data_IF_486018397779
#
_entry.id   IF_486018397779
#
_cell.length_a   1.000
_cell.length_b   1.000
_cell.length_c   1.000
_cell.angle_alpha   90.00
_cell.angle_beta   90.00
_cell.angle_gamma   90.00
#
_symmetry.space_group_name_H-M   'P 1'
#
loop_
_entity.id
_entity.type
_entity.pdbx_description
1 polymer ?
#
# COMPACT_ATOMS: atom_id res chain seq x y z
N UNK A 1 1.62 -1.67 24.62
CA UNK A 1 1.84 -1.15 23.75
C UNK A 1 0.53 -0.34 23.20
N UNK A 2 1.19 0.84 22.75
CA UNK A 2 0.21 2.06 23.05
C UNK A 2 0.13 1.90 21.24
N UNK A 3 -1.35 1.75 20.87
CA UNK A 3 -1.43 1.97 19.80
C UNK A 3 -1.74 3.42 19.12
N UNK A 4 -0.89 3.56 18.45
CA UNK A 4 -0.88 4.81 17.76
C UNK A 4 -1.57 4.51 16.85
N UNK A 5 -2.50 5.60 16.70
CA UNK A 5 -3.87 5.73 15.74
C UNK A 5 -3.90 6.34 14.45
N UNK A 6 -3.32 5.88 13.45
CA UNK A 6 -3.01 6.74 12.40
C UNK A 6 -4.42 6.67 11.32
N UNK A 7 -4.46 8.04 10.67
CA UNK A 7 -5.82 8.25 9.93
C UNK A 7 -5.19 8.40 8.65
N UNK A 8 -6.26 7.26 7.06
CA UNK A 8 -5.83 7.58 6.11
C UNK A 8 -7.04 8.30 5.54
N UNK A 9 -6.84 9.24 4.43
CA UNK A 9 -7.71 9.84 4.01
C UNK A 9 -8.02 9.01 2.54
N UNK A 10 -8.91 8.74 2.22
CA UNK A 10 -9.50 7.86 1.09
C UNK A 10 -10.30 8.61 0.02
N UNK A 11 -10.32 8.92 -0.84
CA UNK A 11 -11.13 10.12 -1.97
C UNK A 11 -12.28 8.83 -2.14
N UNK A 12 -13.73 9.92 -2.06
CA UNK A 12 -15.18 9.06 -2.22
C UNK A 12 -15.31 8.03 -2.82
N UNK A 13 -14.55 8.23 -4.07
CA UNK A 13 -14.86 7.22 -5.17
C UNK A 13 -13.92 5.62 -4.92
N UNK A 14 -12.96 6.09 -4.07
CA UNK A 14 -12.12 4.74 -3.97
C UNK A 14 -12.59 4.13 -2.51
N UNK A 15 -13.06 4.89 -1.74
CA UNK A 15 -13.96 4.85 -0.40
C UNK A 15 -15.54 3.90 -0.56
N UNK A 16 -15.58 4.33 -2.01
CA UNK A 16 -17.18 3.56 -2.24
C UNK A 16 -17.14 2.08 -3.10
N UNK A 17 -15.74 2.21 -3.83
CA UNK A 17 -15.28 0.98 -4.11
C UNK A 17 -15.08 -0.03 -3.60
N UNK A 18 -14.07 0.32 -2.28
CA UNK A 18 -14.17 -0.38 -0.96
C UNK A 18 -15.09 -0.95 -0.32
N UNK A 19 -16.41 0.01 -0.06
CA UNK A 19 -17.90 -0.70 0.26
C UNK A 19 -17.88 -1.75 -0.82
N UNK A 20 -17.95 -1.48 -1.77
CA UNK A 20 -18.79 -2.16 -2.26
C UNK A 20 -17.86 -3.74 -2.85
N UNK A 21 -16.72 -3.74 -2.64
CA UNK A 21 -15.92 -5.15 -2.71
C UNK A 21 -16.24 -5.92 -0.96
N UNK A 22 -15.96 -5.25 -0.06
CA UNK A 22 -16.34 -5.16 1.27
C UNK A 22 -17.84 -6.14 0.96
N UNK A 23 -19.00 -5.38 0.65
CA UNK A 23 -20.25 -6.19 0.74
C UNK A 23 -19.63 -7.22 0.07
N UNK A 24 -19.07 -7.66 -1.17
CA UNK A 24 -19.23 -8.74 -2.25
C UNK A 24 -18.42 -9.88 -1.11
N UNK A 25 -17.49 -9.63 -0.71
CA UNK A 25 -16.89 -10.44 0.68
C UNK A 25 -17.24 -10.65 1.76
N UNK A 26 -18.36 -9.97 1.97
CA UNK A 26 -19.12 -10.05 3.49
C UNK A 26 -18.14 -10.24 4.65
N UNK A 27 -17.38 -8.87 4.40
CA UNK A 27 -16.58 -8.33 5.18
C UNK A 27 -16.56 -6.91 5.94
N UNK A 28 -16.04 -6.84 7.42
CA UNK A 28 -16.37 -5.20 7.47
C UNK A 28 -15.24 -4.83 6.56
N UNK A 29 -15.19 -3.44 6.48
CA UNK A 29 -14.49 -2.45 5.27
C UNK A 29 -13.17 -2.52 6.40
N UNK A 30 -13.37 -2.39 7.60
CA UNK A 30 -11.87 -2.09 8.42
C UNK A 30 -11.00 -3.36 8.01
N UNK A 31 -11.61 -4.21 8.22
CA UNK A 31 -10.38 -5.71 8.03
C UNK A 31 -10.41 -5.98 6.38
N UNK A 32 -10.94 -5.25 5.32
CA UNK A 32 -10.70 -5.24 4.24
C UNK A 32 -9.20 -4.78 3.98
N UNK A 33 -9.53 -3.57 4.59
CA UNK A 33 -7.95 -2.31 4.88
C UNK A 33 -7.22 -3.26 5.33
N UNK A 34 -7.78 -3.66 6.31
CA UNK A 34 -5.89 -3.88 7.11
C UNK A 34 -5.65 -5.33 6.61
N UNK A 35 -6.25 -5.98 5.35
CA UNK A 35 -5.90 -7.59 5.08
C UNK A 35 -5.18 -6.72 3.59
N UNK A 36 -5.79 -5.93 3.29
CA UNK A 36 -5.50 -5.31 2.06
C UNK A 36 -3.20 -4.46 2.29
N UNK A 37 -3.59 -3.85 3.25
CA UNK A 37 -2.73 -3.10 3.87
C UNK A 37 -1.23 -4.29 4.21
N UNK A 38 -1.83 -5.60 4.66
CA UNK A 38 -0.62 -6.28 5.12
C UNK A 38 -0.43 -7.04 4.17
N UNK A 39 -1.12 -7.79 3.27
CA UNK A 39 -0.44 -8.01 1.78
C UNK A 39 0.28 -7.10 1.19
N UNK A 40 0.22 -5.79 1.11
CA UNK A 40 0.72 -4.91 0.27
C UNK A 40 2.10 -4.74 1.35
N UNK A 41 2.09 -4.46 2.68
CA UNK A 41 3.56 -4.70 3.26
C UNK A 41 3.79 -5.97 2.85
N UNK A 42 3.87 -7.19 2.82
CA UNK A 42 4.34 -8.31 2.81
C UNK A 42 5.14 -8.66 1.57
N UNK A 43 4.18 -8.08 0.48
CA UNK A 43 4.73 -7.71 -0.89
C UNK A 43 6.00 -7.14 -0.72
N UNK A 44 5.59 -5.91 -0.34
CA UNK A 44 6.85 -4.72 -0.20
C UNK A 44 8.05 -5.64 0.50
N UNK A 45 7.96 -6.60 1.41
CA UNK A 45 8.93 -7.35 1.94
C UNK A 45 9.58 -8.20 1.86
N UNK A 46 8.41 -9.33 0.76
CA UNK A 46 9.17 -10.11 0.39
C UNK A 46 9.74 -10.10 -1.08
N UNK A 47 9.34 -9.35 -1.83
CA UNK A 47 9.72 -8.90 -3.53
C UNK A 47 10.22 -7.04 -3.31
N UNK A 48 10.63 -6.63 -2.46
CA UNK A 48 11.28 -5.10 -2.24
C UNK A 48 11.58 -4.45 -3.84
N UNK A 49 12.62 -5.49 -4.53
CA UNK A 49 13.18 -5.03 -5.92
C UNK A 49 11.73 -4.77 -6.79
N UNK A 50 11.31 -5.72 -7.06
CA UNK A 50 9.80 -5.63 -7.75
C UNK A 50 9.24 -4.61 -8.03
N UNK A 51 8.94 -4.48 -6.26
CA UNK A 51 7.82 -3.08 -5.81
C UNK A 51 8.29 -1.48 -6.30
N UNK A 52 10.14 -1.51 -5.71
CA UNK A 52 10.25 -0.37 -6.38
C UNK A 52 10.56 0.01 -7.68
N UNK A 53 10.41 -1.45 -8.26
CA UNK A 53 10.43 -0.82 -10.17
C UNK A 53 8.98 -0.60 -10.41
N UNK A 54 8.37 -1.46 -10.07
CA UNK A 54 6.69 -1.19 -10.19
C UNK A 54 6.09 0.35 -10.47
N UNK A 55 6.85 0.84 -9.16
CA UNK A 55 6.60 2.43 -9.04
C UNK A 55 7.76 3.37 -9.63
N UNK A 56 8.49 2.75 -10.24
CA UNK A 56 9.58 3.64 -10.93
C UNK A 56 10.58 4.22 -10.22
N UNK A 57 10.81 3.49 -9.23
CA UNK A 57 11.37 4.11 -7.98
C UNK A 57 13.39 3.50 -8.18
N UNK A 58 13.59 2.52 -8.81
CA UNK A 58 14.35 1.67 -8.88
C UNK A 58 15.49 2.68 -10.08
N UNK A 59 14.76 3.49 -11.26
CA UNK A 59 15.96 3.88 -11.86
C UNK A 59 15.81 5.96 -11.41
N UNK A 60 15.47 5.92 -10.30
CA UNK A 60 15.15 7.22 -9.54
C UNK A 60 16.91 7.23 -8.81
N UNK A 61 16.86 5.83 -7.89
CA UNK A 61 17.84 5.08 -7.43
C UNK A 61 18.81 5.22 -7.91
N UNK A 62 18.85 4.98 -9.04
CA UNK A 62 20.17 4.52 -9.64
C UNK A 62 21.04 5.84 -10.46
N UNK A 63 20.07 6.92 -10.24
CA UNK A 63 20.44 7.97 -11.02
C UNK A 63 21.02 8.93 -9.71
N UNK A 64 20.51 8.80 -8.68
CA UNK A 64 20.96 9.48 -7.47
C UNK A 64 21.82 8.91 -6.66
N UNK A 65 22.34 7.48 -6.99
CA UNK A 65 23.89 7.10 -6.98
C UNK A 65 25.11 7.34 -8.00
N UNK A 66 24.37 7.46 -8.81
CA UNK A 66 25.61 7.71 -10.38
C UNK A 66 25.36 9.29 -10.12
N UNK A 67 24.54 10.41 -9.50
CA UNK A 67 24.93 11.73 -9.39
C UNK A 67 25.89 12.17 -8.42
N UNK A 68 25.78 10.76 -7.64
CA UNK A 68 26.90 11.42 -6.21
C UNK A 68 28.56 11.55 -6.49
N UNK A 69 28.77 11.50 -7.39
CA UNK A 69 29.99 12.50 -8.12
C UNK A 69 30.40 14.23 -7.83
#
# INVERSE_FOLDING_TARGET
MNEEKFTIQIGRREYKALEDIARLLDLPIKELVSLALREFFDFINEDTFVFLESVGLVNKLKNACNNSD
#
